data_IF_616712919579
#
_entry.id   IF_616712919579
#
_cell.length_a   1.000
_cell.length_b   1.000
_cell.length_c   1.000
_cell.angle_alpha   90.00
_cell.angle_beta   90.00
_cell.angle_gamma   90.00
#
_symmetry.space_group_name_H-M   'P 1'
#
loop_
_entity.id
_entity.type
_entity.pdbx_description
1 polymer ?
#
# COMPACT_ATOMS: atom_id res chain seq x y z
N UNK A 1 -32.33 43.39 33.01
CA UNK A 1 -31.56 42.56 34.04
C UNK A 1 -30.10 43.28 33.47
N UNK A 2 -29.51 44.44 34.68
CA UNK A 2 -28.54 45.01 33.87
C UNK A 2 -27.02 44.37 34.30
N UNK A 3 -26.32 44.18 33.40
CA UNK A 3 -25.26 43.39 33.13
C UNK A 3 -23.87 44.69 33.54
N UNK A 4 -23.77 44.84 35.33
CA UNK A 4 -22.36 45.32 35.57
C UNK A 4 -21.16 45.34 35.24
N UNK A 5 -20.55 45.74 34.04
CA UNK A 5 -19.55 45.37 34.03
C UNK A 5 -18.41 46.15 34.92
N UNK A 6 -17.43 45.43 35.95
CA UNK A 6 -16.49 45.60 36.96
C UNK A 6 -15.45 46.08 35.67
N UNK A 7 -15.76 47.62 35.76
CA UNK A 7 -14.16 47.95 35.48
C UNK A 7 -12.85 47.73 36.34
N UNK A 8 -11.89 46.85 35.62
CA UNK A 8 -11.06 46.60 36.53
C UNK A 8 -9.81 47.47 36.99
N UNK A 9 -9.41 47.65 38.01
CA UNK A 9 -8.66 48.51 38.94
C UNK A 9 -7.56 49.18 38.08
N UNK A 10 -6.57 50.08 37.88
CA UNK A 10 -5.54 50.33 37.76
C UNK A 10 -4.50 49.23 37.83
N UNK A 11 -4.26 48.93 38.75
CA UNK A 11 -3.40 48.29 39.31
C UNK A 11 -3.65 47.21 39.03
N UNK A 12 -4.59 46.42 38.94
CA UNK A 12 -4.61 45.02 38.08
C UNK A 12 -4.12 45.24 36.52
N UNK A 13 -4.53 45.78 36.26
CA UNK A 13 -4.23 46.47 34.31
C UNK A 13 -2.64 46.36 34.67
N UNK A 14 -1.90 46.90 35.14
CA UNK A 14 -0.21 47.21 35.77
C UNK A 14 0.11 46.02 35.67
N UNK A 15 -0.54 45.49 37.03
CA UNK A 15 0.41 43.93 37.52
C UNK A 15 0.15 43.19 36.26
N UNK A 16 -0.97 42.40 35.23
CA UNK A 16 -1.17 42.16 34.13
C UNK A 16 -0.03 42.44 33.37
N UNK A 17 0.00 43.72 32.72
CA UNK A 17 1.25 44.24 31.60
C UNK A 17 2.59 43.89 32.59
N UNK A 18 2.94 44.28 33.69
CA UNK A 18 4.08 43.83 34.19
C UNK A 18 4.22 42.09 34.10
N UNK A 19 3.39 41.48 34.34
CA UNK A 19 3.23 39.81 34.58
C UNK A 19 3.58 39.41 32.88
N UNK A 20 2.61 40.37 31.68
CA UNK A 20 3.30 39.86 30.58
C UNK A 20 4.63 39.95 29.76
N UNK A 21 5.51 41.52 30.35
CA UNK A 21 6.58 41.80 30.31
C UNK A 21 7.49 40.89 30.67
N UNK A 22 7.07 40.67 32.26
CA UNK A 22 8.34 39.31 32.81
C UNK A 22 7.98 38.22 31.63
N UNK A 23 6.81 37.33 31.62
CA UNK A 23 6.83 36.43 30.93
C UNK A 23 7.52 36.58 29.57
N UNK A 24 7.69 37.81 28.81
CA UNK A 24 8.79 38.20 27.75
C UNK A 24 9.66 37.75 27.34
N UNK A 25 10.15 38.38 28.85
CA UNK A 25 11.93 38.63 29.28
C UNK A 25 12.35 37.13 29.27
N UNK A 26 11.67 36.39 30.42
CA UNK A 26 11.32 34.87 30.50
C UNK A 26 11.92 34.03 29.82
N UNK A 27 11.30 34.29 29.14
CA UNK A 27 10.78 33.14 27.69
C UNK A 27 12.59 32.66 27.44
N UNK A 28 12.27 31.56 27.65
CA UNK A 28 13.71 30.66 26.92
C UNK A 28 13.70 31.12 25.40
N UNK A 29 14.68 31.46 24.77
CA UNK A 29 15.10 31.86 23.59
C UNK A 29 14.13 30.92 22.58
N UNK A 30 13.55 31.55 21.92
CA UNK A 30 12.81 30.73 20.55
C UNK A 30 13.83 30.16 19.91
N UNK A 31 14.27 29.07 19.62
CA UNK A 31 15.25 27.77 18.17
C UNK A 31 15.06 29.02 17.35
N UNK A 32 16.11 29.40 17.02
CA UNK A 32 16.86 29.95 16.18
C UNK A 32 16.55 29.60 14.70
N UNK A 33 15.54 30.78 13.85
CA UNK A 33 15.10 30.26 12.35
C UNK A 33 16.01 29.26 11.94
N UNK A 34 17.40 29.02 12.14
CA UNK A 34 18.54 28.18 11.46
C UNK A 34 17.91 26.93 11.67
N UNK A 35 17.80 26.37 13.14
CA UNK A 35 18.00 25.04 13.53
C UNK A 35 16.73 24.22 13.43
N UNK A 36 15.86 24.47 13.26
CA UNK A 36 14.68 23.82 12.45
C UNK A 36 14.98 23.26 10.71
N UNK A 37 15.21 24.90 10.22
CA UNK A 37 15.44 24.38 8.64
C UNK A 37 16.63 23.76 8.74
N UNK A 38 17.44 23.54 9.21
CA UNK A 38 18.31 22.66 9.39
C UNK A 38 18.53 21.03 9.07
N UNK A 39 17.86 21.00 10.55
CA UNK A 39 17.26 19.43 10.87
C UNK A 39 16.27 19.33 9.62
N UNK A 40 15.01 19.59 9.06
CA UNK A 40 13.80 19.50 7.99
C UNK A 40 14.64 19.72 6.98
N UNK A 41 16.31 20.18 6.59
CA UNK A 41 16.93 19.65 5.39
C UNK A 41 17.91 18.37 5.84
N UNK A 42 18.50 18.15 6.65
CA UNK A 42 19.41 16.75 6.99
C UNK A 42 17.85 16.00 7.25
N UNK A 43 17.09 15.67 7.50
CA UNK A 43 15.66 14.98 7.27
C UNK A 43 15.49 14.45 5.82
N UNK A 44 15.02 15.37 5.13
CA UNK A 44 15.14 15.71 3.50
C UNK A 44 16.09 14.74 3.12
N UNK A 45 17.54 14.89 3.63
CA UNK A 45 18.38 14.22 2.77
C UNK A 45 18.93 12.66 3.24
N UNK A 46 18.53 12.71 4.68
CA UNK A 46 18.29 11.22 4.67
C UNK A 46 17.43 10.11 4.61
N UNK A 47 15.91 10.50 4.41
CA UNK A 47 15.30 9.99 4.13
C UNK A 47 14.57 9.90 2.22
N UNK A 48 15.58 10.80 1.34
CA UNK A 48 15.34 11.39 0.23
C UNK A 48 13.89 11.39 0.09
N UNK A 49 13.51 12.83 0.68
CA UNK A 49 12.27 13.34 0.67
C UNK A 49 11.80 14.52 0.11
N UNK A 50 10.79 14.53 -0.53
CA UNK A 50 10.16 15.66 -1.90
C UNK A 50 10.38 16.59 -1.07
N UNK A 51 10.89 17.84 -1.84
CA UNK A 51 11.29 19.31 -1.02
C UNK A 51 10.14 20.29 -0.58
N UNK A 52 9.11 19.69 -1.47
CA UNK A 52 7.62 20.21 -1.01
C UNK A 52 6.83 19.92 0.60
N UNK A 53 7.52 18.47 1.04
CA UNK A 53 7.07 17.86 2.01
C UNK A 53 6.09 18.56 3.39
N UNK A 54 5.17 18.60 4.53
CA UNK A 54 4.43 18.99 4.98
C UNK A 54 5.20 17.88 6.30
N UNK A 55 6.20 18.50 7.16
CA UNK A 55 6.31 17.48 8.39
C UNK A 55 5.98 17.54 9.47
N UNK A 56 5.39 16.47 10.19
CA UNK A 56 4.31 16.54 11.23
C UNK A 56 5.52 15.64 12.22
N UNK A 57 5.83 15.79 13.12
CA UNK A 57 6.74 15.05 14.47
C UNK A 57 5.64 14.63 15.13
N UNK A 58 5.33 13.19 15.31
CA UNK A 58 4.05 12.72 16.28
C UNK A 58 5.05 11.91 17.00
N UNK A 59 4.24 12.60 18.49
CA UNK A 59 4.46 11.38 19.92
C UNK A 59 3.63 9.88 19.77
N UNK A 60 4.63 9.15 20.21
CA UNK A 60 4.11 7.93 20.10
C UNK A 60 3.32 7.68 21.42
N UNK A 61 1.66 7.60 21.30
CA UNK A 61 0.30 7.36 22.41
C UNK A 61 -0.58 8.01 22.26
N UNK A 62 -1.73 7.38 22.38
CA UNK A 62 -3.52 7.44 21.88
C UNK A 62 -3.53 8.92 23.12
N UNK A 63 -4.09 9.78 22.65
CA UNK A 63 -4.84 10.70 23.39
C UNK A 63 -6.51 10.68 23.24
N UNK A 64 -6.99 9.77 24.26
CA UNK A 64 -8.44 9.57 24.03
C UNK A 64 -8.83 10.96 24.39
N UNK A 65 -10.02 11.04 23.84
CA UNK A 65 -11.14 12.57 23.27
C UNK A 65 -10.50 13.59 22.88
N UNK A 66 -9.56 13.56 22.17
CA UNK A 66 -8.70 14.08 21.08
C UNK A 66 -9.43 13.44 19.61
N UNK A 67 -9.85 14.11 18.73
CA UNK A 67 -10.05 13.95 17.22
C UNK A 67 -8.86 13.70 16.49
N UNK A 68 -8.70 12.72 15.96
CA UNK A 68 -7.28 12.09 14.91
C UNK A 68 -6.97 13.23 14.04
N UNK A 69 -6.04 13.30 13.80
CA UNK A 69 -5.22 14.70 12.79
C UNK A 69 -5.29 13.64 11.52
N UNK A 70 -6.55 14.32 10.89
CA UNK A 70 -6.71 14.06 9.10
C UNK A 70 -5.96 14.31 8.39
N UNK A 71 -5.20 13.72 7.44
CA UNK A 71 -4.30 13.79 6.37
C UNK A 71 -5.37 13.55 4.86
N UNK A 72 -5.51 15.56 3.92
CA UNK A 72 -6.29 15.10 2.94
C UNK A 72 -5.81 15.54 1.86
N UNK A 73 -4.47 16.30 1.65
CA UNK A 73 -3.87 16.66 0.82
C UNK A 73 -2.53 16.48 1.00
N UNK A 74 -1.73 17.56 -0.18
CA UNK A 74 0.15 17.47 -0.49
C UNK A 74 0.50 16.37 -0.46
N UNK A 75 1.83 16.77 -0.08
CA UNK A 75 3.06 15.83 0.30
C UNK A 75 2.91 15.88 1.31
N UNK A 76 2.85 15.00 2.82
CA UNK A 76 2.71 14.88 4.10
C UNK A 76 3.84 14.11 4.62
N UNK A 77 4.86 14.19 5.25
CA UNK A 77 5.93 13.35 6.13
C UNK A 77 5.30 13.38 7.74
N UNK A 78 5.32 12.07 8.01
CA UNK A 78 5.47 11.87 9.42
C UNK A 78 6.29 10.95 10.04
N UNK A 79 6.99 11.75 11.08
CA UNK A 79 8.08 11.01 11.55
C UNK A 79 7.47 10.62 12.89
N UNK A 80 8.10 9.87 13.98
CA UNK A 80 8.17 9.69 15.28
C UNK A 80 9.21 10.74 15.90
N UNK A 81 8.12 11.70 16.62
CA UNK A 81 8.70 13.12 17.34
C UNK A 81 10.04 13.08 18.15
N UNK A 82 10.56 11.57 18.73
CA UNK A 82 11.53 11.37 19.29
C UNK A 82 13.06 10.65 18.90
N UNK A 83 12.32 9.79 17.94
CA UNK A 83 13.65 8.83 17.32
C UNK A 83 13.69 9.61 15.58
N UNK A 84 12.77 10.45 15.54
CA UNK A 84 12.72 10.86 14.06
C UNK A 84 13.03 9.56 13.36
N UNK A 85 12.53 8.38 13.60
CA UNK A 85 12.15 7.00 12.59
C UNK A 85 10.78 7.55 11.66
N UNK A 86 11.29 7.34 10.26
CA UNK A 86 9.85 6.96 9.38
C UNK A 86 9.05 6.51 9.60
N UNK A 87 7.38 7.02 9.42
CA UNK A 87 6.50 6.39 10.08
C UNK A 87 5.65 6.27 8.68
N UNK A 88 5.43 7.27 8.30
CA UNK A 88 4.29 7.34 7.20
C UNK A 88 4.83 8.95 5.78
N UNK A 89 4.62 8.40 4.43
CA UNK A 89 5.14 9.59 3.69
C UNK A 89 3.46 9.01 2.94
N UNK A 90 2.78 10.35 2.33
CA UNK A 90 1.76 10.24 1.58
C UNK A 90 1.56 11.31 0.64
N UNK A 91 1.28 10.91 -0.45
CA UNK A 91 1.05 12.45 -1.06
C UNK A 91 -0.26 12.29 -2.27
N UNK A 92 -0.85 13.15 -2.22
CA UNK A 92 -2.68 13.17 -2.56
C UNK A 92 -1.96 13.55 -3.97
N UNK A 93 -1.93 12.88 -5.52
CA UNK A 93 -1.87 13.48 -7.03
C UNK A 93 -3.15 13.67 -7.18
N UNK A 94 -3.26 15.24 -7.30
CA UNK A 94 -4.81 15.17 -7.93
C UNK A 94 -4.41 15.29 -9.79
N UNK A 95 -5.46 15.04 -10.44
CA UNK A 95 -5.17 15.03 -12.12
C UNK A 95 -5.77 16.55 -12.28
N UNK A 96 -4.59 17.30 -13.41
CA UNK A 96 -4.50 18.37 -13.90
C UNK A 96 -4.17 18.31 -15.23
N UNK A 97 -3.99 19.36 -16.21
CA UNK A 97 -3.19 19.11 -17.51
C UNK A 97 -2.07 18.95 -17.38
N UNK A 98 -1.22 18.79 -16.34
CA UNK A 98 0.25 19.11 -15.99
C UNK A 98 0.46 17.86 -15.98
N UNK A 99 -0.91 16.87 -15.16
CA UNK A 99 -0.31 15.69 -15.05
C UNK A 99 -0.88 14.30 -15.71
N UNK A 100 -1.82 15.02 -17.16
CA UNK A 100 -2.63 13.81 -17.25
C UNK A 100 -1.47 12.40 -17.85
N UNK A 101 -0.67 13.15 -18.56
CA UNK A 101 0.33 11.67 -19.01
C UNK A 101 0.81 10.64 -17.91
N UNK A 102 0.96 11.21 -16.70
CA UNK A 102 1.28 10.56 -15.40
C UNK A 102 0.24 9.61 -14.85
N UNK A 103 -1.09 10.38 -15.04
CA UNK A 103 -2.78 9.63 -14.72
C UNK A 103 -2.70 8.60 -15.97
N UNK A 104 -2.22 8.48 -17.10
CA UNK A 104 -2.30 7.07 -18.08
C UNK A 104 -1.29 6.44 -17.37
N UNK A 105 -0.55 6.61 -16.99
CA UNK A 105 0.80 5.50 -16.40
C UNK A 105 -0.21 4.77 -15.14
N UNK A 106 -0.64 5.75 -14.11
CA UNK A 106 -1.56 5.39 -13.25
C UNK A 106 -2.89 4.44 -13.82
N UNK A 107 -3.70 5.13 -14.68
CA UNK A 107 -5.01 4.07 -15.08
C UNK A 107 -4.25 3.21 -15.58
N UNK A 108 -3.18 2.26 -16.72
CA UNK A 108 -2.40 2.00 -17.16
C UNK A 108 -1.95 0.72 -15.76
N UNK A 109 -1.75 1.02 -14.90
CA UNK A 109 -1.22 0.59 -13.88
C UNK A 109 -1.86 0.11 -12.88
N UNK A 110 -2.90 0.59 -12.69
CA UNK A 110 -3.95 0.47 -11.39
C UNK A 110 -4.66 -0.72 -12.15
N UNK A 111 -5.61 -0.30 -13.45
CA UNK A 111 -6.22 -1.54 -13.87
C UNK A 111 -5.72 -3.07 -14.28
N UNK A 112 -4.40 -2.84 -14.60
CA UNK A 112 -3.90 -3.66 -15.11
C UNK A 112 -3.46 -4.70 -13.66
N UNK A 113 -3.31 -4.24 -12.43
CA UNK A 113 -2.72 -4.74 -11.30
C UNK A 113 -4.18 -5.31 -10.61
N UNK A 114 -4.94 -4.32 -10.61
CA UNK A 114 -6.47 -4.69 -10.18
C UNK A 114 -7.36 -5.95 -10.85
N UNK A 115 -7.08 -6.02 -12.37
CA UNK A 115 -7.84 -7.01 -13.12
C UNK A 115 -6.57 -8.17 -12.64
N UNK A 116 -5.40 -8.16 -12.54
CA UNK A 116 -4.05 -8.82 -12.76
C UNK A 116 -4.86 -9.80 -11.00
N UNK A 117 -4.82 -9.11 -9.90
CA UNK A 117 -5.34 -9.56 -8.19
C UNK A 117 -6.30 -10.33 -8.85
N UNK A 118 -7.60 -9.86 -9.39
CA UNK A 118 -9.08 -10.47 -9.38
C UNK A 118 -9.13 -11.58 -9.80
N UNK A 119 -7.74 -12.15 -10.90
CA UNK A 119 -7.93 -13.04 -11.58
C UNK A 119 -7.17 -14.43 -10.53
N UNK A 120 -6.79 -14.16 -9.53
CA UNK A 120 -6.44 -15.28 -8.65
C UNK A 120 -7.70 -15.36 -7.35
N UNK A 121 -7.10 -15.89 -6.48
CA UNK A 121 -8.02 -16.41 -5.23
C UNK A 121 -8.42 -15.41 -4.74
N UNK A 122 -9.31 -14.99 -3.65
CA UNK A 122 -10.09 -14.23 -2.75
C UNK A 122 -9.09 -14.40 -1.55
N UNK A 123 -8.61 -13.32 -1.16
CA UNK A 123 -7.53 -13.79 0.21
C UNK A 123 -8.51 -13.75 1.18
N UNK A 124 -9.10 -15.41 1.66
CA UNK A 124 -9.82 -15.66 2.70
C UNK A 124 -9.08 -15.39 4.28
N UNK A 125 -7.94 -16.24 4.08
CA UNK A 125 -7.05 -16.06 5.36
C UNK A 125 -6.79 -15.14 6.43
N UNK A 126 -6.52 -13.88 5.96
CA UNK A 126 -5.71 -13.00 6.54
C UNK A 126 -6.88 -12.21 7.81
N UNK A 127 -5.66 -12.69 8.91
CA UNK A 127 -7.06 -12.69 9.95
C UNK A 127 -7.34 -11.46 10.41
N UNK A 128 -6.38 -10.11 10.32
CA UNK A 128 -6.82 -8.57 10.04
C UNK A 128 -8.37 -8.45 9.69
N UNK A 129 -8.17 -8.78 8.47
CA UNK A 129 -9.28 -8.25 7.76
C UNK A 129 -10.74 -9.41 8.27
N UNK A 130 -10.43 -10.68 8.46
CA UNK A 130 -11.35 -11.81 9.33
C UNK A 130 -12.12 -11.04 10.37
N UNK A 131 -11.01 -10.47 11.13
CA UNK A 131 -11.36 -9.89 12.32
C UNK A 131 -12.54 -8.77 12.36
N UNK A 132 -11.85 -8.15 11.42
CA UNK A 132 -12.81 -6.90 10.79
C UNK A 132 -14.09 -6.83 10.16
N UNK A 133 -14.02 -7.66 9.35
CA UNK A 133 -15.24 -8.65 8.95
C UNK A 133 -16.73 -8.85 9.93
N UNK A 134 -15.72 -9.84 10.47
CA UNK A 134 -16.66 -10.53 11.94
C UNK A 134 -17.13 -9.59 12.59
N UNK A 135 -16.49 -8.26 13.16
CA UNK A 135 -17.30 -7.19 13.96
C UNK A 135 -18.22 -5.93 13.17
N UNK A 136 -18.57 -6.34 11.79
CA UNK A 136 -18.92 -4.89 10.79
C UNK A 136 -19.85 -5.75 9.71
N UNK A 137 -20.41 -7.19 9.56
CA UNK A 137 -20.79 -7.90 8.64
C UNK A 137 -20.41 -7.30 7.07
N UNK A 138 -18.99 -7.29 6.82
CA UNK A 138 -18.56 -6.85 5.93
C UNK A 138 -18.14 -7.23 4.85
N UNK A 139 -18.02 -6.92 3.51
CA UNK A 139 -17.83 -6.88 2.56
C UNK A 139 -16.37 -7.12 1.44
N UNK A 140 -15.67 -6.16 2.07
CA UNK A 140 -14.56 -5.76 1.06
C UNK A 140 -13.59 -6.77 1.29
N UNK A 141 -13.35 -6.80 0.25
CA UNK A 141 -12.65 -8.29 -1.06
C UNK A 141 -11.12 -7.99 -0.86
N UNK A 142 -10.00 -9.33 -0.59
CA UNK A 142 -8.71 -8.82 -0.79
C UNK A 142 -8.21 -9.96 -1.80
N UNK A 143 -7.30 -9.40 -3.04
CA UNK A 143 -6.61 -10.20 -3.57
C UNK A 143 -4.63 -10.02 -3.29
N UNK A 144 -4.20 -11.21 -4.18
CA UNK A 144 -2.52 -11.30 -4.30
C UNK A 144 -2.42 -11.69 -5.53
N UNK A 145 -1.36 -11.14 -5.96
CA UNK A 145 -0.22 -11.51 -7.11
C UNK A 145 1.24 -11.22 -6.45
N UNK A 146 2.16 -11.85 -7.14
CA UNK A 146 3.41 -11.83 -7.25
C UNK A 146 3.87 -13.59 -6.55
N UNK A 147 4.99 -13.56 -5.96
CA UNK A 147 5.61 -14.53 -5.22
C UNK A 147 4.72 -14.33 -3.59
N UNK A 148 4.71 -16.01 -3.30
CA UNK A 148 4.23 -16.39 -2.00
C UNK A 148 5.04 -17.51 -1.20
N UNK A 149 4.94 -17.32 0.02
CA UNK A 149 5.35 -18.47 0.85
C UNK A 149 4.67 -19.97 0.39
N UNK A 150 5.27 -21.27 0.07
CA UNK A 150 4.70 -22.69 -0.28
C UNK A 150 4.15 -22.46 0.86
N UNK A 151 2.77 -23.19 0.59
CA UNK A 151 1.94 -23.91 1.80
C UNK A 151 2.04 -25.74 2.04
N UNK A 152 2.65 -25.96 0.58
CA UNK A 152 2.64 -27.49 0.96
C UNK A 152 4.03 -28.22 1.08
N UNK A 153 4.15 -29.37 1.93
CA UNK A 153 5.57 -29.92 2.50
C UNK A 153 7.03 -29.90 0.79
N UNK A 154 6.12 -29.87 -0.61
CA UNK A 154 7.10 -30.29 -1.59
C UNK A 154 7.17 -28.61 -2.08
N UNK A 155 6.39 -27.75 -2.22
CA UNK A 155 6.53 -26.20 -3.08
C UNK A 155 6.84 -25.46 -1.49
N UNK A 156 7.91 -24.93 -1.80
CA UNK A 156 8.60 -23.90 -0.98
C UNK A 156 8.63 -22.69 -0.97
N UNK A 157 8.04 -22.39 -2.43
CA UNK A 157 7.34 -20.89 -2.74
C UNK A 157 6.97 -20.84 -4.25
N UNK A 158 6.00 -19.75 -4.41
CA UNK A 158 5.72 -19.88 -6.01
C UNK A 158 4.43 -18.68 -5.95
N UNK A 159 3.96 -18.43 -7.45
CA UNK A 159 3.51 -17.56 -7.77
C UNK A 159 1.80 -17.87 -7.22
N UNK A 160 0.98 -16.60 -7.25
CA UNK A 160 -0.32 -16.92 -6.81
C UNK A 160 -0.99 -17.62 -7.79
N UNK A 161 -1.64 -18.40 -7.92
CA UNK A 161 -2.01 -18.91 -9.22
C UNK A 161 -3.62 -18.61 -9.79
N UNK A 162 -3.89 -18.70 -10.99
CA UNK A 162 -5.39 -18.37 -11.25
C UNK A 162 -6.56 -18.89 -10.34
N UNK A 163 -7.65 -18.51 -9.81
CA UNK A 163 -8.70 -19.08 -9.65
C UNK A 163 -9.33 -20.15 -10.80
N UNK A 164 -10.68 -20.85 -10.16
CA UNK A 164 -11.45 -21.63 -11.02
C UNK A 164 -11.98 -20.60 -12.12
N UNK A 165 -12.27 -19.70 -12.17
CA UNK A 165 -13.49 -18.58 -13.13
C UNK A 165 -12.44 -18.49 -14.06
N UNK A 166 -11.15 -18.41 -14.40
CA UNK A 166 -9.81 -17.68 -15.07
C UNK A 166 -9.19 -18.95 -15.66
N UNK A 167 -9.13 -19.85 -14.47
CA UNK A 167 -8.86 -21.57 -15.15
C UNK A 167 -9.46 -22.24 -16.06
N UNK A 168 -10.72 -21.88 -16.36
CA UNK A 168 -11.68 -22.84 -16.37
C UNK A 168 -12.01 -21.97 -18.33
N UNK A 169 -10.95 -21.20 -18.70
CA UNK A 169 -11.43 -20.11 -19.58
C UNK A 169 -10.14 -19.46 -20.27
N UNK A 170 -9.80 -20.10 -21.71
CA UNK A 170 -8.38 -19.84 -22.05
C UNK A 170 -8.82 -18.04 -22.23
N UNK A 171 -9.44 -17.59 -23.31
CA UNK A 171 -9.55 -16.44 -23.53
C UNK A 171 -9.26 -15.48 -22.19
N UNK A 172 -9.48 -16.17 -20.78
CA UNK A 172 -9.53 -15.79 -19.47
C UNK A 172 -8.26 -15.90 -19.46
N UNK A 173 -7.13 -16.49 -19.20
CA UNK A 173 -5.89 -17.09 -19.07
C UNK A 173 -4.97 -16.03 -20.03
N UNK A 174 -5.32 -16.13 -21.33
CA UNK A 174 -4.75 -15.54 -22.20
C UNK A 174 -4.47 -14.08 -22.12
N UNK A 175 -5.99 -13.35 -21.47
CA UNK A 175 -6.10 -12.03 -21.00
C UNK A 175 -5.12 -11.72 -19.75
N UNK A 176 -4.79 -12.76 -19.05
CA UNK A 176 -3.91 -12.54 -17.80
C UNK A 176 -2.32 -12.55 -18.28
N UNK A 177 -2.13 -13.68 -18.84
CA UNK A 177 -1.02 -13.78 -19.30
C UNK A 177 -0.27 -12.44 -20.11
N UNK A 178 -1.73 -11.80 -20.68
CA UNK A 178 -0.84 -10.53 -21.04
C UNK A 178 -0.75 -9.19 -20.26
N UNK A 179 -1.13 -9.62 -19.16
CA UNK A 179 -1.32 -8.85 -17.98
C UNK A 179 0.24 -9.10 -16.88
N UNK A 180 0.23 -10.21 -17.04
CA UNK A 180 1.63 -10.60 -16.71
C UNK A 180 2.87 -9.55 -17.63
N UNK A 181 2.63 -9.76 -18.74
CA UNK A 181 3.79 -9.23 -19.70
C UNK A 181 3.90 -7.94 -19.19
N UNK A 182 3.31 -6.89 -18.73
CA UNK A 182 3.30 -5.48 -18.44
C UNK A 182 3.68 -5.15 -17.30
N UNK A 183 3.56 -6.43 -16.18
CA UNK A 183 3.80 -6.07 -14.86
C UNK A 183 5.26 -5.49 -14.78
N UNK A 184 6.55 -5.69 -15.43
CA UNK A 184 7.79 -5.00 -15.22
C UNK A 184 7.47 -3.57 -15.72
N UNK A 185 6.99 -3.05 -16.96
CA UNK A 185 7.45 -1.70 -16.88
C UNK A 185 6.40 -1.01 -15.96
N UNK A 186 5.20 -1.87 -15.38
CA UNK A 186 4.47 -1.17 -14.42
C UNK A 186 5.02 -1.14 -13.00
N UNK A 187 5.80 -2.24 -12.90
CA UNK A 187 6.78 -2.13 -11.51
C UNK A 187 7.78 -1.16 -11.65
N UNK A 188 8.33 -0.85 -12.46
CA UNK A 188 9.40 0.15 -12.86
C UNK A 188 8.66 1.38 -12.73
N UNK A 189 7.67 1.97 -13.17
CA UNK A 189 6.39 2.77 -12.95
C UNK A 189 6.83 2.89 -11.08
N UNK A 190 6.14 1.94 -10.89
CA UNK A 190 5.92 2.14 -9.19
C UNK A 190 7.17 2.35 -8.72
N UNK A 191 8.09 1.83 -8.98
CA UNK A 191 9.81 2.16 -8.46
C UNK A 191 10.15 3.31 -8.50
N UNK A 192 9.56 3.97 -9.48
CA UNK A 192 9.80 5.65 -9.53
C UNK A 192 9.00 6.69 -8.40
N UNK A 193 7.60 5.95 -9.15
CA UNK A 193 6.91 6.81 -7.59
C UNK A 193 7.15 6.56 -6.01
N UNK A 194 8.04 5.52 -5.73
CA UNK A 194 7.88 4.86 -4.02
C UNK A 194 9.57 5.41 -4.05
N UNK A 195 10.73 5.53 -4.65
CA UNK A 195 11.82 6.81 -4.52
C UNK A 195 11.60 7.75 -4.93
N UNK A 196 10.87 8.29 -5.46
CA UNK A 196 10.39 9.39 -5.20
C UNK A 196 9.10 10.33 -4.07
N UNK A 197 9.24 9.11 -3.72
CA UNK A 197 8.43 9.36 -2.46
C UNK A 197 9.51 9.67 -0.81
N UNK A 198 10.16 8.57 -0.55
CA UNK A 198 11.23 8.53 -0.05
C UNK A 198 13.02 7.38 -0.58
N UNK A 199 13.56 7.76 -1.13
CA UNK A 199 14.55 6.87 -1.81
C UNK A 199 14.87 6.22 -0.02
N UNK A 200 15.08 6.22 1.02
CA UNK A 200 15.49 5.33 2.09
C UNK A 200 14.46 4.47 2.01
N UNK A 201 13.16 4.19 2.09
CA UNK A 201 12.22 3.44 2.03
C UNK A 201 12.27 2.47 0.86
N UNK A 202 12.72 2.79 -0.10
CA UNK A 202 12.75 2.04 -1.51
C UNK A 202 14.13 1.52 -1.26
N UNK A 203 15.36 2.30 -1.21
CA UNK A 203 16.34 1.03 -0.83
C UNK A 203 16.72 0.14 0.05
N UNK A 204 15.90 0.85 1.52
CA UNK A 204 15.94 -0.46 2.64
C UNK A 204 15.10 -1.63 1.95
N UNK A 205 13.90 -1.24 0.72
CA UNK A 205 13.25 -2.97 0.84
C UNK A 205 13.76 -3.52 -0.15
N UNK A 206 14.74 -2.73 -1.15
CA UNK A 206 15.20 -3.38 -2.51
C UNK A 206 17.06 -3.86 -1.57
N UNK A 207 17.55 -3.61 -0.75
CA UNK A 207 18.48 -4.33 0.32
C UNK A 207 17.79 -5.20 0.66
N UNK A 208 17.19 -5.53 1.29
CA UNK A 208 16.37 -6.80 1.75
C UNK A 208 16.34 -7.44 0.35
N UNK A 209 15.35 -7.33 -0.60
CA UNK A 209 15.23 -8.09 -1.76
C UNK A 209 16.69 -8.47 -2.05
N UNK A 210 17.70 -8.05 -2.63
CA UNK A 210 18.74 -8.56 -3.32
C UNK A 210 19.46 -9.50 -2.40
N UNK A 211 19.30 -8.79 -0.37
CA UNK A 211 20.42 -10.05 0.33
C UNK A 211 19.54 -11.34 0.62
N UNK A 212 18.34 -11.26 0.32
CA UNK A 212 17.07 -12.39 0.82
C UNK A 212 17.03 -13.37 -0.72
N UNK A 213 17.73 -13.01 -1.89
CA UNK A 213 17.11 -13.23 -3.67
C UNK A 213 15.25 -13.41 -3.25
N UNK A 214 15.05 -12.49 -2.30
CA UNK A 214 13.37 -12.34 -3.12
C UNK A 214 13.00 -12.18 -4.67
N UNK A 215 12.39 -12.74 -5.22
CA UNK A 215 11.96 -12.24 -6.87
C UNK A 215 10.51 -10.79 -6.79
N UNK A 216 11.02 -10.24 -7.41
CA UNK A 216 9.97 -9.67 -8.18
C UNK A 216 8.49 -10.11 -8.16
N UNK A 217 7.61 -8.92 -7.56
CA UNK A 217 6.13 -9.14 -7.51
C UNK A 217 5.37 -9.32 -9.14
N UNK A 218 6.69 -8.85 -10.31
CA UNK A 218 6.38 -8.94 -11.53
C UNK A 218 6.79 -9.69 -12.08
N UNK A 219 7.62 -10.37 -11.56
CA UNK A 219 8.47 -11.12 -12.81
C UNK A 219 7.79 -12.41 -13.19
N UNK A 220 8.21 -13.30 -14.42
CA UNK A 220 7.81 -14.17 -14.49
C UNK A 220 8.41 -15.74 -14.14
N UNK A 221 9.58 -15.27 -13.69
CA UNK A 221 10.16 -16.75 -13.05
C UNK A 221 10.37 -15.85 -11.86
N UNK A 222 10.73 -17.18 -11.27
CA UNK A 222 11.07 -17.26 -9.73
C UNK A 222 12.77 -16.79 -9.78
N UNK A 223 13.72 -16.60 -10.65
CA UNK A 223 14.95 -16.41 -10.46
C UNK A 223 15.13 -15.10 -11.33
N UNK A 224 14.82 -14.81 -12.34
CA UNK A 224 14.94 -13.93 -13.34
C UNK A 224 13.88 -12.65 -12.72
N UNK A 225 14.93 -11.61 -12.23
CA UNK A 225 13.76 -10.08 -12.25
C UNK A 225 14.15 -9.44 -13.15
N UNK A 226 13.11 -8.79 -14.19
CA UNK A 226 13.00 -8.32 -15.31
C UNK A 226 13.35 -6.68 -15.00
N UNK A 227 13.97 -6.36 -14.05
CA UNK A 227 14.06 -5.20 -13.42
C UNK A 227 15.18 -4.83 -12.57
N UNK A 228 15.73 -3.92 -12.26
CA UNK A 228 17.39 -3.73 -11.65
C UNK A 228 17.10 -3.93 -10.36
N UNK A 229 16.28 -3.40 -9.37
CA UNK A 229 15.92 -3.28 -8.28
C UNK A 229 14.85 -3.83 -7.76
N UNK A 230 14.16 -4.83 -7.01
CA UNK A 230 13.37 -5.16 -6.68
C UNK A 230 13.00 -4.52 -5.13
N UNK A 231 11.34 -4.29 -5.30
CA UNK A 231 11.47 -3.45 -3.65
C UNK A 231 9.95 -4.28 -2.67
N UNK A 232 9.45 -5.32 -3.63
CA UNK A 232 8.49 -6.40 -3.52
C UNK A 232 8.66 -7.29 -3.75
N UNK A 233 8.18 -8.53 -3.37
CA UNK A 233 7.46 -9.98 -3.99
C UNK A 233 6.42 -10.08 -4.01
N UNK A 234 5.15 -9.78 -3.34
CA UNK A 234 4.02 -9.35 -3.80
C UNK A 234 3.53 -8.18 -3.75
N UNK A 235 2.36 -8.24 -4.34
CA UNK A 235 1.34 -7.09 -4.30
C UNK A 235 0.11 -7.61 -3.85
N UNK A 236 -0.50 -6.75 -2.66
CA UNK A 236 -2.35 -7.09 -2.16
C UNK A 236 -2.79 -5.90 -2.65
N UNK A 237 -4.12 -6.75 -3.54
CA UNK A 237 -5.06 -5.77 -3.94
C UNK A 237 -6.36 -5.78 -3.39
N UNK A 238 -6.98 -4.68 -2.46
CA UNK A 238 -7.88 -4.39 -2.02
C UNK A 238 -9.29 -3.51 -2.98
N UNK A 239 -10.49 -4.15 -2.46
CA UNK A 239 -11.44 -3.18 -3.33
C UNK A 239 -12.74 -3.55 -1.88
N UNK A 240 -13.66 -2.74 -2.64
CA UNK A 240 -15.31 -2.33 -2.35
C UNK A 240 -15.07 -1.83 -0.49
N UNK A 241 -15.87 -2.46 0.71
CA UNK A 241 -15.47 -1.80 2.04
C UNK A 241 -14.68 -2.10 2.73
N UNK A 242 -13.33 -2.62 2.21
CA UNK A 242 -12.00 -3.39 2.81
C UNK A 242 -12.11 -2.65 4.17
N UNK A 243 -11.91 -3.50 4.99
CA UNK A 243 -11.43 -3.21 6.43
C UNK A 243 -10.84 -4.12 6.95
N UNK A 244 -9.51 -4.04 8.24
CA UNK A 244 -9.04 -4.59 9.21
C UNK A 244 -8.92 -4.12 10.21
N UNK A 245 -9.07 -5.06 11.06
CA UNK A 245 -8.32 -4.26 12.42
C UNK A 245 -7.03 -3.92 12.70
N UNK A 246 -7.01 -3.30 13.91
CA UNK A 246 -5.53 -2.41 14.29
C UNK A 246 -4.67 -4.01 14.21
N UNK A 247 -3.39 -3.76 13.71
CA UNK A 247 -2.31 -4.77 13.48
C UNK A 247 -0.82 -4.32 13.32
N UNK A 248 -0.17 -5.20 12.58
CA UNK A 248 1.42 -5.06 12.54
C UNK A 248 1.32 -6.11 11.52
N UNK A 249 2.18 -5.67 10.35
CA UNK A 249 2.42 -6.92 9.76
C UNK A 249 3.80 -7.53 9.73
N UNK A 250 3.71 -8.87 9.55
CA UNK A 250 4.90 -9.50 9.74
C UNK A 250 6.01 -9.77 8.75
N UNK A 251 6.48 -8.46 8.01
CA UNK A 251 6.57 -8.84 6.45
C UNK A 251 8.44 -8.43 6.95
N UNK A 252 9.52 -8.89 6.20
CA UNK A 252 11.00 -8.94 6.22
C UNK A 252 10.95 -7.21 6.09
N UNK A 253 10.41 -6.46 4.77
CA UNK A 253 10.19 -5.43 4.86
C UNK A 253 9.69 -4.21 5.86
N UNK A 254 10.31 -3.65 6.22
CA UNK A 254 10.10 -2.43 7.35
C UNK A 254 9.15 -2.04 6.59
N UNK A 255 8.66 -1.02 5.46
CA UNK A 255 8.41 -0.24 4.47
C UNK A 255 7.27 -0.95 3.63
N UNK A 256 6.18 -0.59 3.47
CA UNK A 256 5.58 -0.67 1.99
C UNK A 256 4.69 0.46 1.47
N UNK A 257 5.05 -0.13 0.67
CA UNK A 257 4.19 1.17 -1.19
C UNK A 257 2.95 0.62 -1.22
N UNK A 258 2.20 1.75 -1.61
CA UNK A 258 0.91 1.29 -2.12
C UNK A 258 0.36 2.95 -2.42
N UNK A 259 -0.55 2.43 -3.14
CA UNK A 259 -1.81 3.45 -4.07
C UNK A 259 -3.25 3.14 -3.48
N UNK A 260 -3.88 4.21 -3.50
CA UNK A 260 -5.16 4.09 -3.35
C UNK A 260 -5.96 5.29 -4.65
N UNK A 261 -7.13 4.74 -4.93
CA UNK A 261 -8.17 6.04 -5.82
C UNK A 261 -9.43 5.15 -5.85
N UNK A 262 -10.09 5.62 -6.55
CA UNK A 262 -11.52 5.28 -6.98
C UNK A 262 -11.37 4.57 -8.44
N UNK A 263 -11.89 3.46 -8.74
CA UNK A 263 -11.98 2.69 -10.19
C UNK A 263 -13.12 2.13 -10.24
N UNK A 264 -13.36 2.25 -11.53
CA UNK A 264 -14.37 1.68 -11.86
C UNK A 264 -14.40 0.35 -11.74
N UNK A 265 -15.54 -0.62 -11.12
CA UNK A 265 -15.49 -1.82 -10.66
C UNK A 265 -15.55 -2.95 -11.65
N UNK A 266 -15.70 -2.51 -13.04
CA UNK A 266 -15.88 -4.01 -14.02
C UNK A 266 -14.44 -3.64 -14.84
N UNK A 267 -14.17 -2.70 -14.97
CA UNK A 267 -12.40 -2.70 -15.91
C UNK A 267 -11.52 -2.38 -14.96
N UNK A 268 -11.52 -1.85 -13.80
CA UNK A 268 -10.34 -1.08 -12.74
C UNK A 268 -9.75 0.13 -13.62
N UNK A 269 -10.19 1.11 -14.22
CA UNK A 269 -9.56 1.93 -14.75
C UNK A 269 -10.10 3.24 -13.95
N UNK A 270 -9.22 4.06 -13.23
CA UNK A 270 -9.57 5.27 -12.64
C UNK A 270 -10.70 5.93 -12.73
N UNK A 271 -11.48 6.18 -11.85
CA UNK A 271 -12.37 6.84 -11.87
C UNK A 271 -12.62 8.07 -10.99
N UNK A 272 -13.01 9.19 -11.54
CA UNK A 272 -12.82 10.53 -11.31
C UNK A 272 -14.51 10.85 -10.79
N UNK A 273 -14.78 11.86 -9.70
CA UNK A 273 -15.84 12.27 -9.52
C UNK A 273 -16.47 13.19 -10.52
N UNK A 274 -15.69 13.74 -11.07
CA UNK A 274 -15.85 15.28 -12.14
C UNK A 274 -15.99 14.57 -13.73
N UNK A 275 -16.88 15.83 -14.32
CA UNK A 275 -17.15 15.43 -15.65
C UNK A 275 -18.65 14.77 -15.93
N UNK A 276 -18.38 13.48 -15.80
CA UNK A 276 -19.75 12.64 -15.92
C UNK A 276 -20.82 12.53 -14.67
N UNK A 277 -22.05 12.05 -15.05
CA UNK A 277 -22.86 11.93 -13.64
C UNK A 277 -22.34 10.97 -13.11
N UNK A 278 -22.49 11.60 -11.92
CA UNK A 278 -21.25 10.67 -10.71
C UNK A 278 -21.92 9.48 -10.73
N UNK A 279 -21.24 8.20 -10.40
CA UNK A 279 -21.54 6.89 -10.43
C UNK A 279 -21.65 6.34 -8.91
N UNK A 280 -21.74 7.38 -8.35
CA UNK A 280 -21.66 6.73 -6.87
C UNK A 280 -20.50 7.23 -6.14
N UNK A 281 -19.97 7.18 -4.73
CA UNK A 281 -19.24 7.21 -4.03
C UNK A 281 -18.82 6.06 -2.86
N UNK A 282 -17.60 6.60 -1.96
CA UNK A 282 -17.48 5.72 -1.17
C UNK A 282 -17.01 6.83 0.05
N UNK A 283 -17.60 6.27 1.64
CA UNK A 283 -17.63 7.27 2.47
C UNK A 283 -17.05 6.92 3.58
N UNK A 284 -16.23 7.23 4.61
CA UNK A 284 -15.44 6.70 6.03
C UNK A 284 -14.36 5.95 5.65
N UNK A 285 -13.51 5.47 4.49
CA UNK A 285 -12.44 4.82 4.51
C UNK A 285 -10.89 5.65 4.95
N UNK A 286 -10.53 5.56 5.82
CA UNK A 286 -9.15 5.99 6.56
C UNK A 286 -8.38 4.75 6.52
N UNK A 287 -7.02 5.28 6.11
CA UNK A 287 -6.04 4.54 7.08
C UNK A 287 -5.34 4.78 7.86
N UNK A 288 -5.19 4.53 9.18
CA UNK A 288 -5.22 4.57 10.34
C UNK A 288 -3.70 4.36 11.20
N UNK A 289 -2.88 5.25 11.33
CA UNK A 289 -1.55 4.67 12.09
C UNK A 289 -2.17 4.61 13.95
N UNK A 290 -2.39 4.20 14.22
CA UNK A 290 -3.07 3.76 15.59
C UNK A 290 -2.35 4.05 16.67
N UNK A 291 -0.85 3.86 17.03
CA UNK A 291 0.04 4.26 17.80
C UNK A 291 0.12 5.89 17.78
N UNK A 292 -0.33 6.62 16.49
CA UNK A 292 0.49 8.12 16.58
C UNK A 292 -0.75 8.86 16.62
N UNK A 293 -2.56 8.46 16.53
CA UNK A 293 -3.22 9.32 16.46
C UNK A 293 -3.61 10.76 15.38
N UNK A 294 -3.23 9.51 14.31
CA UNK A 294 -3.42 10.36 12.81
C UNK A 294 -4.05 9.31 11.89
N UNK A 295 -4.65 9.65 10.82
CA UNK A 295 -5.44 8.65 9.91
C UNK A 295 -4.71 9.63 8.23
N UNK A 296 -4.96 8.96 7.47
CA UNK A 296 -5.24 9.37 5.93
C UNK A 296 -6.64 9.26 5.61
N UNK A 297 -7.30 10.08 4.95
CA UNK A 297 -8.48 10.06 4.45
C UNK A 297 -8.17 9.44 2.84
N UNK A 298 -8.79 8.85 2.75
CA UNK A 298 -8.86 7.82 1.01
C UNK A 298 -9.67 8.26 0.28
N UNK A 299 -10.39 9.06 0.77
CA UNK A 299 -11.42 9.92 -0.32
C UNK A 299 -11.24 11.38 -0.27
N UNK A 300 -10.18 11.63 0.34
CA UNK A 300 -10.34 13.45 0.32
C UNK A 300 -9.94 13.74 -1.28
N UNK A 301 -9.13 12.79 -2.27
CA UNK A 301 -8.64 12.70 -3.34
C UNK A 301 -9.19 12.15 -4.76
N UNK A 302 -9.74 13.06 -5.44
CA UNK A 302 -10.49 12.38 -7.01
C UNK A 302 -9.50 11.86 -7.61
N UNK A 303 -7.99 11.99 -7.08
CA UNK A 303 -7.10 11.44 -8.16
C UNK A 303 -6.64 10.03 -7.39
N UNK A 304 -5.45 10.17 -7.39
CA UNK A 304 -4.31 8.82 -6.43
C UNK A 304 -3.77 9.27 -5.64
N UNK A 305 -3.75 8.22 -4.37
CA UNK A 305 -2.87 8.88 -3.16
C UNK A 305 -1.70 7.50 -3.11
N UNK A 306 -0.58 8.16 -3.09
CA UNK A 306 0.89 7.24 -3.36
C UNK A 306 0.86 7.47 -1.08
N UNK A 307 1.34 6.11 -0.70
CA UNK A 307 1.62 6.16 0.40
C UNK A 307 2.79 5.33 0.39
N UNK A 308 3.92 5.29 1.68
CA UNK A 308 4.79 4.44 2.17
C UNK A 308 4.36 4.43 3.85
N UNK A 309 4.04 3.41 4.28
CA UNK A 309 4.09 3.64 5.66
C UNK A 309 5.12 2.25 6.38
N UNK A 310 5.02 2.67 7.53
CA UNK A 310 6.17 1.57 8.29
C UNK A 310 5.20 0.45 9.06
N UNK A 311 5.15 -0.56 8.15
CA UNK A 311 4.33 -1.72 8.86
C UNK A 311 4.41 -2.33 9.66
N UNK A 312 5.58 -1.77 10.78
CA UNK A 312 5.73 -2.44 12.32
C UNK A 312 5.17 -1.60 13.27
N UNK A 313 4.37 -0.86 12.40
CA UNK A 313 3.88 0.37 13.47
C UNK A 313 2.31 -0.21 13.58
N UNK A 314 1.47 0.14 14.43
CA UNK A 314 0.33 -0.37 14.57
C UNK A 314 -0.86 -0.12 13.26
N UNK A 315 -1.20 -0.59 12.41
CA UNK A 315 -2.16 0.51 11.37
C UNK A 315 -3.62 -0.37 11.50
N UNK A 316 -4.28 0.37 10.58
CA UNK A 316 -5.54 -0.43 10.32
C UNK A 316 -6.17 0.55 9.46
N UNK A 317 -7.04 0.04 8.35
CA UNK A 317 -8.51 0.37 7.38
C UNK A 317 -9.54 0.55 8.10
N UNK A 318 -10.26 1.82 8.05
CA UNK A 318 -11.78 1.36 9.25
C UNK A 318 -12.77 1.36 8.03
N UNK A 319 -13.49 1.13 8.40
CA UNK A 319 -15.14 0.83 8.35
C UNK A 319 -15.27 1.88 6.88
N UNK A 320 -15.66 1.55 5.05
CA UNK A 320 -16.61 2.52 4.75
C UNK A 320 -17.96 1.93 4.39
N UNK A 321 -18.79 3.04 3.74
CA UNK A 321 -19.62 2.41 3.07
C UNK A 321 -20.08 3.60 1.62
N UNK A 322 -20.72 2.39 0.67
CA UNK A 322 -20.70 2.67 -1.04
C UNK A 322 -22.35 3.05 -0.88
N UNK A 323 -21.93 4.27 -1.79
CA UNK A 323 -23.09 4.58 -2.31
C UNK A 323 -23.11 4.89 -3.85
N UNK A 324 -24.61 4.24 -4.57
CA UNK A 324 -24.64 4.73 -6.00
C UNK A 324 -24.92 6.22 -6.22
N UNK A 325 -25.69 6.56 -7.42
CA UNK A 325 -25.46 7.82 -7.80
C UNK A 325 -26.07 8.67 -7.24
N UNK A 326 -27.52 8.19 -6.86
CA UNK A 326 -28.60 8.32 -6.32
C UNK A 326 -28.21 9.07 -5.06
N UNK A 327 -27.28 8.74 -4.42
CA UNK A 327 -26.63 9.24 -3.08
C UNK A 327 -27.44 7.89 -2.13
N UNK A 328 -28.07 6.82 -2.55
CA UNK A 328 -28.34 5.58 -1.94
C UNK A 328 -27.28 5.15 -1.46
N UNK A 329 -27.30 4.27 0.04
CA UNK A 329 -26.20 3.37 0.30
C UNK A 329 -26.85 2.06 -0.12
N UNK A 330 -25.75 1.39 -1.27
CA UNK A 330 -25.93 0.09 -1.78
C UNK A 330 -25.06 -0.96 -1.56
N UNK A 331 -25.35 -1.87 -1.88
CA UNK A 331 -24.31 -3.45 -1.67
C UNK A 331 -22.76 -2.67 -2.68
N UNK A 332 -21.77 -3.04 -2.25
CA UNK A 332 -20.55 -3.14 -2.80
C UNK A 332 -20.77 -3.13 -4.15
N UNK A 333 -21.23 -4.93 -4.62
CA UNK A 333 -21.10 -5.50 -5.76
C UNK A 333 -22.49 -4.56 -6.71
N UNK A 334 -23.21 -4.18 -6.07
CA UNK A 334 -24.46 -3.26 -6.75
C UNK A 334 -23.55 -2.28 -7.39
N UNK A 335 -22.81 -1.49 -6.60
CA UNK A 335 -21.82 0.00 -7.32
C UNK A 335 -21.31 -0.57 -8.65
N UNK A 336 -21.53 1.03 -9.36
CA UNK A 336 -20.48 1.11 -10.65
C UNK A 336 -18.92 0.79 -9.99
N UNK A 337 -18.76 1.24 -8.99
CA UNK A 337 -17.00 2.18 -8.70
C UNK A 337 -16.90 1.01 -7.11
N UNK A 338 -15.51 1.22 -7.08
CA UNK A 338 -14.86 0.73 -6.11
C UNK A 338 -14.12 1.08 -5.55
N UNK A 339 -13.33 0.86 -4.45
CA UNK A 339 -11.68 1.91 -3.77
C UNK A 339 -11.10 0.68 -4.17
N UNK A 340 -9.82 1.12 -5.06
CA UNK A 340 -8.40 0.57 -5.00
C UNK A 340 -7.99 0.74 -4.24
N UNK A 341 -6.86 -0.17 -3.43
CA UNK A 341 -5.96 0.44 -2.68
C UNK A 341 -4.90 -1.14 -2.94
N UNK A 342 -3.76 -1.07 -3.07
CA UNK A 342 -2.31 -1.76 -3.54
C UNK A 342 -1.66 -1.70 -2.36
N UNK A 343 -0.73 -2.96 -1.79
CA UNK A 343 0.15 -2.73 -1.31
C UNK A 343 1.57 -3.93 -1.59
N UNK A 344 2.54 -3.54 -1.59
CA UNK A 344 3.83 -3.83 -2.46
C UNK A 344 4.74 -4.06 -1.31
N UNK A 345 5.34 -5.37 -0.81
CA UNK A 345 6.00 -6.19 0.24
C UNK A 345 6.66 -7.06 0.18
N UNK A 346 7.69 -7.42 1.00
CA UNK A 346 8.53 -8.50 1.12
C UNK A 346 8.50 -9.10 2.33
N UNK A 347 7.39 -10.39 2.34
CA UNK A 347 6.99 -11.30 3.33
C UNK A 347 8.04 -11.82 4.48
N UNK A 348 8.30 -11.61 5.31
CA UNK A 348 9.34 -12.99 5.99
C UNK A 348 8.61 -14.38 6.29
N UNK A 349 7.80 -14.42 5.78
CA UNK A 349 7.45 -16.10 5.53
C UNK A 349 8.05 -16.76 3.94
N UNK A 350 8.21 -15.55 2.96
CA UNK A 350 8.71 -15.83 2.11
C UNK A 350 9.88 -16.02 2.12
N UNK A 351 10.97 -15.01 2.81
CA UNK A 351 12.30 -14.67 3.05
C UNK A 351 12.90 -16.38 4.00
N UNK A 352 12.24 -16.93 5.22
CA UNK A 352 12.19 -17.91 6.08
C UNK A 352 12.09 -19.26 4.65
N UNK A 353 11.62 -18.89 4.10
CA UNK A 353 11.26 -20.55 2.96
C UNK A 353 12.51 -20.37 2.09
N UNK A 354 12.84 -19.48 1.20
CA UNK A 354 14.48 -18.86 0.88
C UNK A 354 14.98 -19.42 1.43
N UNK A 355 15.57 -18.95 2.77
CA UNK A 355 16.57 -19.29 3.79
C UNK A 355 16.65 -20.60 4.13
N UNK A 356 15.85 -21.27 4.18
CA UNK A 356 15.49 -22.79 4.10
C UNK A 356 16.07 -23.84 3.03
N UNK A 357 15.58 -23.21 1.88
CA UNK A 357 15.95 -23.78 0.61
C UNK A 357 17.42 -23.22 0.24
N UNK A 358 18.06 -22.27 0.56
CA UNK A 358 19.24 -21.81 0.52
C UNK A 358 20.56 -22.48 1.52
N UNK A 359 20.10 -23.00 2.68
CA UNK A 359 20.45 -23.78 3.73
C UNK A 359 21.05 -24.88 3.04
N UNK A 360 20.18 -25.90 2.20
CA UNK A 360 20.20 -27.06 1.12
C UNK A 360 21.63 -27.02 0.54
N UNK A 361 22.18 -25.47 -0.10
CA UNK A 361 23.29 -25.82 -1.32
C UNK A 361 24.74 -26.25 -0.86
N UNK A 362 25.04 -25.92 -0.11
CA UNK A 362 26.10 -26.43 0.57
C UNK A 362 26.09 -28.63 0.45
N UNK A 363 25.07 -29.09 0.76
CA UNK A 363 24.74 -30.61 0.76
C UNK A 363 24.75 -30.79 -1.01
N UNK A 364 24.82 -30.28 -1.87
CA UNK A 364 24.23 -30.92 -2.91
C UNK A 364 25.62 -30.31 -4.22
N UNK A 365 25.71 -30.81 -5.06
CA UNK A 365 26.56 -30.02 -6.21
C UNK A 365 25.53 -29.00 -7.27
N UNK A 366 26.39 -28.21 -8.17
CA UNK A 366 25.48 -27.23 -8.98
C UNK A 366 24.33 -27.60 -9.14
N UNK A 367 24.57 -29.00 -10.26
CA UNK A 367 23.36 -29.48 -10.91
C UNK A 367 22.26 -29.73 -10.31
N UNK A 368 22.27 -30.75 -9.06
CA UNK A 368 22.00 -31.29 -8.38
C UNK A 368 20.77 -29.65 -7.61
N UNK A 369 21.70 -28.40 -7.24
CA UNK A 369 21.00 -27.67 -6.52
C UNK A 369 20.55 -26.53 -7.77
N UNK A 370 20.57 -26.85 -9.19
CA UNK A 370 19.42 -26.18 -9.79
C UNK A 370 18.64 -26.67 -10.15
N UNK A 371 18.59 -28.41 -10.03
CA UNK A 371 17.46 -29.03 -10.05
C UNK A 371 16.20 -29.40 -8.56
N UNK A 372 17.24 -28.92 -7.63
CA UNK A 372 16.15 -29.01 -6.37
C UNK A 372 15.36 -27.99 -6.49
N UNK A 373 16.11 -26.39 -6.80
CA UNK A 373 15.23 -25.59 -6.63
C UNK A 373 14.63 -25.07 -7.02
N UNK A 374 14.88 -25.63 -9.05
CA UNK A 374 13.49 -25.66 -9.45
C UNK A 374 12.25 -26.15 -9.58
N UNK A 375 13.01 -27.45 -8.66
CA UNK A 375 11.52 -28.24 -8.18
C UNK A 375 10.59 -27.56 -6.83
N UNK A 376 11.06 -26.96 -6.02
CA UNK A 376 10.40 -26.42 -4.89
C UNK A 376 9.99 -24.70 -4.91
N UNK A 377 10.56 -24.34 -5.98
CA UNK A 377 10.28 -22.90 -6.29
C UNK A 377 9.98 -22.62 -7.50
N UNK A 378 8.41 -22.35 -7.66
CA UNK A 378 7.66 -22.41 -8.86
C UNK A 378 7.32 -20.57 -9.31
N UNK A 379 7.93 -20.52 -10.50
CA UNK A 379 7.18 -19.39 -11.67
C UNK A 379 6.18 -18.77 -11.98
N UNK A 380 5.67 -18.01 -12.28
CA UNK A 380 3.88 -17.79 -13.21
C UNK A 380 3.95 -18.57 -14.05
N UNK A 381 4.85 -18.57 -15.08
CA UNK A 381 5.30 -19.18 -16.37
C UNK A 381 4.67 -20.60 -16.36
N UNK A 382 5.49 -21.44 -15.40
CA UNK A 382 5.40 -22.76 -15.20
C UNK A 382 4.26 -23.05 -14.46
N UNK A 383 3.54 -22.22 -13.81
CA UNK A 383 1.99 -22.62 -13.56
C UNK A 383 0.83 -22.38 -14.48
N UNK A 384 1.05 -21.20 -15.25
CA UNK A 384 0.24 -21.37 -15.93
C UNK A 384 0.08 -22.16 -17.26
N UNK A 385 1.59 -22.65 -18.02
CA UNK A 385 1.46 -23.37 -18.69
C UNK A 385 0.82 -25.01 -18.10
N UNK A 386 0.98 -25.25 -16.85
CA UNK A 386 0.38 -26.25 -16.12
C UNK A 386 -1.06 -26.13 -16.11
N UNK A 387 -1.25 -25.28 -15.50
CA UNK A 387 -3.02 -25.08 -16.12
C UNK A 387 -4.08 -25.46 -17.19
N UNK A 388 -3.10 -24.18 -18.16
CA UNK A 388 -3.62 -24.29 -19.75
C UNK A 388 -3.55 -25.64 -20.48
N UNK A 389 -2.27 -26.37 -20.39
CA UNK A 389 -2.33 -27.78 -20.79
C UNK A 389 -3.53 -28.74 -19.87
N UNK A 390 -3.47 -28.50 -18.58
CA UNK A 390 -5.09 -28.92 -18.09
C UNK A 390 -6.07 -29.29 -18.93
N UNK A 391 -6.44 -27.18 -18.80
CA UNK A 391 -7.67 -27.19 -19.47
C UNK A 391 -7.96 -27.70 -21.13
N UNK A 392 -6.66 -27.37 -21.84
CA UNK A 392 -6.91 -28.02 -23.40
C UNK A 392 -6.61 -29.63 -23.66
N UNK A 393 -6.05 -30.45 -22.89
CA UNK A 393 -6.37 -31.63 -22.33
C UNK A 393 -7.90 -32.03 -22.55
N UNK A 394 -8.70 -31.32 -21.26
CA UNK A 394 -10.26 -31.47 -21.11
C UNK A 394 -10.90 -30.99 -22.34
N UNK A 395 -10.22 -29.91 -23.22
CA UNK A 395 -11.27 -29.83 -24.28
C UNK A 395 -11.01 -30.74 -25.64
N UNK A 396 -9.96 -31.65 -25.52
CA UNK A 396 -9.71 -32.08 -26.41
C UNK A 396 -8.88 -31.44 -27.57
N UNK A 397 -8.14 -30.17 -27.12
CA UNK A 397 -7.15 -29.05 -27.96
C UNK A 397 -6.22 -29.70 -27.81
N UNK A 398 -5.57 -30.61 -27.05
CA UNK A 398 -4.31 -30.64 -26.55
C UNK A 398 -4.08 -32.56 -26.55
N UNK A 399 -3.54 -33.01 -27.24
CA UNK A 399 -2.69 -34.76 -26.96
C UNK A 399 -1.62 -34.94 -26.78
N UNK A 400 -1.86 -35.76 -25.59
CA UNK A 400 -0.37 -36.30 -24.59
C UNK A 400 0.86 -37.13 -25.16
N UNK A 401 0.09 -36.87 -26.57
CA UNK A 401 1.45 -37.79 -27.19
C UNK A 401 2.71 -37.30 -27.90
N UNK A 402 2.96 -35.95 -27.41
CA UNK A 402 4.64 -35.45 -27.39
C UNK A 402 5.17 -35.62 -26.87
#
# INVERSE_FOLDING_TARGET
MDVKYKKKSASTIRSRLNRSKRNKIDRPDRHLPNARAAKLAELTQKYGLPPESKFLFLKKGRVFGKPRLSLEYGTVVCLDADTCDLLLVVRFVERNNASDAVFDSYNHSISTIYQHAKARNEVKTNGATYRGRRSSRKFGRMYAAGFRPGYDPEVKGGHYTWNQATSADLRKMEADLKRQGNLPEIESFMAERFSGLSLHAFESNASIAARTNAPSWASESFYVSPNAKVFGSNIVVTCDQFVNKKHKDKDCSKYVFGLFGLVDRASGRLYQRGKTAPRGTIMGGRFVLNDYNVDVNLEASDGVIEMIWNSQVHHQTTASKTFNADAMQVAPEDAEITRFGCACQISQALVNRLDNVKALRSEMSEEDWVTHQSSVLTGYKEQAHKKMKALALKLGIWQDDF
#
